data_IF_071038437053
#
_entry.id   IF_071038437053
#
_cell.length_a   1.000
_cell.length_b   1.000
_cell.length_c   1.000
_cell.angle_alpha   90.00
_cell.angle_beta   90.00
_cell.angle_gamma   90.00
#
_symmetry.space_group_name_H-M   'P 1'
#
loop_
_entity.id
_entity.type
_entity.pdbx_description
1 polymer ?
#
# COMPACT_ATOMS: atom_id res chain seq x y z
N UNK A 1 18.38 1.46 -0.91
CA UNK A 1 16.61 1.70 0.36
C UNK A 1 16.08 0.67 0.64
N UNK A 2 16.50 -0.17 1.67
CA UNK A 2 15.59 -1.32 2.29
C UNK A 2 14.17 -0.70 2.50
N UNK A 3 13.60 -1.87 2.05
CA UNK A 3 12.06 -1.68 1.63
C UNK A 3 10.77 -3.04 2.39
N UNK A 4 10.32 -2.42 3.74
CA UNK A 4 9.52 -3.62 4.25
C UNK A 4 7.95 -3.49 3.48
N UNK A 5 7.81 -4.90 2.95
CA UNK A 5 6.43 -4.76 2.12
C UNK A 5 5.87 -5.88 3.23
N UNK A 6 5.02 -4.66 3.50
CA UNK A 6 3.66 -5.44 4.29
C UNK A 6 2.79 -5.39 3.84
N UNK A 7 2.24 -7.45 3.38
CA UNK A 7 1.13 -8.02 2.43
C UNK A 7 1.91 -8.19 1.62
N UNK A 8 3.10 -8.28 1.71
CA UNK A 8 3.44 -8.94 0.20
C UNK A 8 3.09 -10.16 -0.37
N UNK A 9 2.30 -11.15 0.33
CA UNK A 9 2.07 -12.27 -0.53
C UNK A 9 0.76 -12.04 -1.47
N UNK A 10 -0.03 -10.79 -0.67
CA UNK A 10 -1.14 -9.99 -1.48
C UNK A 10 -0.89 -9.79 -2.71
N UNK A 11 -1.86 -10.29 -4.06
CA UNK A 11 -1.41 -9.73 -5.67
C UNK A 11 -1.28 -8.40 -5.77
N UNK A 12 -0.94 -7.55 -5.12
CA UNK A 12 -0.63 -6.17 -5.30
C UNK A 12 1.20 -6.47 -4.82
N UNK A 13 1.13 -7.06 -3.55
CA UNK A 13 2.37 -7.29 -2.92
C UNK A 13 3.25 -8.09 -3.91
N UNK A 14 3.00 -9.02 -4.51
CA UNK A 14 3.66 -9.79 -4.83
C UNK A 14 4.35 -9.14 -6.18
N UNK A 15 3.52 -8.60 -6.88
CA UNK A 15 3.93 -7.38 -8.48
C UNK A 15 4.66 -6.64 -7.18
N UNK A 16 4.12 -5.29 -6.52
CA UNK A 16 5.30 -4.50 -6.02
C UNK A 16 6.54 -5.35 -5.68
N UNK A 17 6.91 -6.31 -4.76
CA UNK A 17 7.84 -7.42 -4.91
C UNK A 17 8.94 -7.21 -6.20
N UNK A 18 8.32 -8.00 -6.94
CA UNK A 18 8.68 -8.07 -8.32
C UNK A 18 9.59 -6.86 -9.13
N UNK A 19 8.51 -5.89 -8.75
CA UNK A 19 9.00 -5.09 -9.36
C UNK A 19 10.32 -3.73 -9.19
N UNK A 20 10.19 -4.27 -7.26
CA UNK A 20 11.39 -3.69 -6.91
C UNK A 20 12.20 -4.65 -6.34
N UNK A 21 12.72 -5.90 -6.82
CA UNK A 21 13.65 -6.70 -7.15
C UNK A 21 14.82 -6.37 -8.25
N UNK A 22 13.94 -5.89 -9.50
CA UNK A 22 14.12 -5.33 -10.70
C UNK A 22 14.85 -4.02 -10.89
N UNK A 23 14.77 -3.43 -9.35
CA UNK A 23 15.58 -2.03 -9.52
C UNK A 23 16.38 -2.29 -8.81
N UNK A 24 17.57 -1.22 -9.23
CA UNK A 24 19.58 -1.69 -8.48
C UNK A 24 19.23 -0.99 -7.40
N UNK A 25 19.04 -0.15 -6.91
CA UNK A 25 19.02 0.97 -5.61
C UNK A 25 17.41 0.46 -4.19
N UNK A 26 16.90 -0.40 -4.78
CA UNK A 26 15.95 -0.72 -3.53
C UNK A 26 15.92 -2.26 -3.35
N UNK A 27 16.09 -2.22 -2.08
CA UNK A 27 16.36 -3.72 -1.29
C UNK A 27 15.08 -4.21 -1.14
N UNK A 28 13.75 -5.12 -1.54
CA UNK A 28 12.51 -5.18 -0.87
C UNK A 28 12.93 -6.59 -0.45
N UNK A 29 12.28 -6.46 1.23
CA UNK A 29 11.62 -7.53 2.19
C UNK A 29 10.26 -7.58 2.41
N UNK A 30 9.74 -8.99 1.74
CA UNK A 30 8.70 -9.35 2.09
C UNK A 30 8.36 -9.68 3.61
N UNK A 31 7.40 -9.02 4.05
CA UNK A 31 6.68 -9.61 5.16
C UNK A 31 5.41 -10.51 5.22
N UNK A 32 5.82 -11.50 5.65
CA UNK A 32 4.90 -12.88 4.90
C UNK A 32 5.32 -13.41 6.51
N UNK A 33 3.80 -14.16 6.54
CA UNK A 33 3.10 -14.94 7.74
C UNK A 33 3.42 -15.83 8.06
N UNK A 34 4.19 -16.67 7.11
CA UNK A 34 4.12 -18.07 6.81
C UNK A 34 5.22 -18.39 6.53
N UNK A 35 6.38 -19.07 7.22
CA UNK A 35 7.73 -20.06 6.41
C UNK A 35 7.35 -20.36 5.27
N UNK A 36 6.27 -20.87 4.71
CA UNK A 36 5.89 -21.90 3.51
C UNK A 36 5.19 -20.87 2.02
N UNK A 37 5.31 -19.30 2.42
CA UNK A 37 5.41 -18.22 1.48
C UNK A 37 6.52 -18.10 0.96
N UNK A 38 7.83 -18.26 1.87
CA UNK A 38 9.28 -17.85 1.34
C UNK A 38 9.45 -18.40 -0.25
N UNK A 39 9.46 -19.67 -0.42
CA UNK A 39 9.72 -19.94 -1.76
C UNK A 39 9.26 -18.73 -2.81
N UNK A 40 7.98 -18.77 -2.91
CA UNK A 40 7.76 -17.56 -3.47
C UNK A 40 8.68 -16.29 -4.01
N UNK A 41 9.13 -15.80 -2.58
CA UNK A 41 10.30 -14.61 -2.80
C UNK A 41 11.30 -14.71 -3.04
N UNK A 42 11.66 -16.06 -2.16
CA UNK A 42 13.53 -16.29 -3.39
C UNK A 42 13.36 -16.35 -4.16
N UNK A 43 12.11 -16.94 -5.06
CA UNK A 43 12.91 -17.29 -6.56
C UNK A 43 12.64 -15.79 -7.22
N UNK A 44 11.92 -14.95 -6.42
CA UNK A 44 12.09 -13.20 -7.08
C UNK A 44 13.43 -12.95 -6.56
N UNK A 45 14.35 -13.69 -5.99
CA UNK A 45 15.58 -12.85 -5.14
C UNK A 45 14.95 -11.64 -3.95
N UNK A 46 14.15 -11.96 -3.34
CA UNK A 46 13.58 -11.00 -2.55
C UNK A 46 13.27 -11.44 -1.07
N UNK A 47 14.09 -10.85 0.14
CA UNK A 47 13.97 -11.39 1.01
C UNK A 47 12.96 -11.33 2.10
N UNK A 48 12.95 -12.49 2.94
CA UNK A 48 11.51 -12.62 3.90
C UNK A 48 11.71 -12.67 4.98
N UNK A 49 10.95 -11.97 6.17
CA UNK A 49 10.71 -11.76 7.15
C UNK A 49 9.09 -12.63 8.20
N UNK A 50 9.71 -13.37 8.58
CA UNK A 50 8.15 -14.05 8.92
C UNK A 50 7.53 -13.06 10.40
N UNK A 51 6.55 -12.56 10.28
CA UNK A 51 5.80 -11.77 11.01
C UNK A 51 4.13 -11.37 10.66
N UNK A 52 3.53 -11.50 11.76
CA UNK A 52 1.81 -11.18 11.47
C UNK A 52 1.41 -9.82 11.88
N UNK A 53 0.65 -9.31 11.51
CA UNK A 53 -0.03 -8.24 11.83
C UNK A 53 -1.36 -8.61 13.01
N UNK A 54 -1.38 -9.69 13.64
CA UNK A 54 -2.48 -9.50 14.67
C UNK A 54 -1.70 -10.14 15.48
N UNK A 55 0.03 -9.68 15.79
CA UNK A 55 0.76 -10.19 16.88
C UNK A 55 1.26 -8.17 17.59
N UNK A 56 1.66 -8.00 18.31
CA UNK A 56 1.42 -7.04 19.41
C UNK A 56 2.47 -5.68 18.51
N UNK A 57 2.27 -4.39 18.68
CA UNK A 57 2.97 -3.68 17.76
C UNK A 57 4.73 -3.43 18.81
N UNK A 58 4.83 -4.30 19.33
CA UNK A 58 6.51 -4.12 19.60
C UNK A 58 6.93 -5.19 19.01
N UNK A 59 6.42 -6.31 18.44
CA UNK A 59 6.72 -7.31 17.77
C UNK A 59 6.56 -7.16 16.28
N UNK A 60 5.95 -6.08 15.47
CA UNK A 60 5.86 -5.61 14.59
C UNK A 60 7.21 -4.41 14.14
N UNK A 61 7.71 -3.78 15.37
CA UNK A 61 8.59 -2.29 15.86
C UNK A 61 9.79 -2.93 15.22
N UNK A 62 9.91 -4.43 16.26
CA UNK A 62 11.49 -5.05 15.67
C UNK A 62 11.91 -5.24 14.73
N UNK A 63 10.84 -5.33 13.90
CA UNK A 63 10.92 -5.86 12.42
C UNK A 63 11.36 -4.35 11.37
N UNK A 64 9.96 -3.01 11.72
CA UNK A 64 10.11 -2.33 10.92
C UNK A 64 11.31 -1.67 11.07
N UNK A 65 12.21 -1.47 12.67
CA UNK A 65 13.25 -0.77 12.82
C UNK A 65 14.33 -0.54 11.94
N UNK A 66 14.50 -2.08 11.14
CA UNK A 66 15.83 -2.42 10.47
C UNK A 66 15.52 -2.16 8.81
N UNK A 67 14.66 -1.28 8.63
CA UNK A 67 14.16 -0.65 7.23
C UNK A 67 14.29 1.01 6.91
N UNK A 68 14.38 1.58 6.03
CA UNK A 68 14.50 2.54 5.61
C UNK A 68 12.86 3.35 5.15
N UNK A 69 11.87 2.22 4.80
CA UNK A 69 10.89 2.34 4.14
C UNK A 69 9.97 1.54 4.53
N UNK A 70 8.58 1.81 4.27
CA UNK A 70 7.53 0.42 4.53
C UNK A 70 6.72 1.00 3.81
N UNK A 71 6.33 0.05 2.92
CA UNK A 71 4.71 -0.31 2.13
C UNK A 71 3.83 -0.90 2.85
N UNK A 72 2.83 -0.34 2.69
CA UNK A 72 1.88 -1.34 2.77
C UNK A 72 0.60 -1.44 2.46
N UNK A 73 0.20 -2.84 1.84
CA UNK A 73 -0.43 -3.18 0.87
C UNK A 73 -1.50 -4.37 1.58
N UNK A 74 -1.41 -5.08 2.79
CA UNK A 74 -2.01 -6.02 3.56
C UNK A 74 -3.38 -5.24 3.34
N UNK A 75 -4.49 -6.11 2.92
CA UNK A 75 -5.61 -6.19 3.68
C UNK A 75 -6.03 -7.92 3.76
N UNK A 76 -7.30 -7.52 4.57
CA UNK A 76 -7.95 -9.15 4.82
C UNK A 76 -8.52 -9.85 3.46
N UNK A 77 -9.07 -9.44 2.94
CA UNK A 77 -9.49 -9.96 1.56
C UNK A 77 -10.75 -10.35 2.05
N UNK A 78 -11.94 -10.23 0.70
CA UNK A 78 -13.50 -10.40 0.74
C UNK A 78 -13.72 -11.45 1.40
N UNK A 79 -12.76 -12.67 1.31
CA UNK A 79 -12.91 -14.13 2.25
C UNK A 79 -13.41 -13.76 3.34
N UNK A 80 -12.64 -12.76 4.22
CA UNK A 80 -12.56 -12.98 5.78
C UNK A 80 -13.69 -11.96 6.49
N UNK A 81 -13.92 -12.22 7.55
CA UNK A 81 -15.28 -11.60 8.18
C UNK A 81 -14.87 -9.85 8.27
N UNK A 82 -15.41 -9.24 9.04
CA UNK A 82 -15.20 -7.51 9.83
C UNK A 82 -14.00 -7.56 10.88
N UNK A 83 -14.22 -9.00 11.64
CA UNK A 83 -13.11 -8.58 12.46
C UNK A 83 -11.65 -8.98 11.98
N UNK A 84 -11.62 -9.46 10.85
CA UNK A 84 -9.88 -9.42 9.81
C UNK A 84 -9.88 -8.22 9.56
N UNK A 85 -10.80 -7.64 8.80
CA UNK A 85 -11.11 -5.96 8.28
C UNK A 85 -9.97 -5.23 9.16
N UNK A 86 -10.65 -4.84 10.58
CA UNK A 86 -10.26 -4.23 11.95
C UNK A 86 -9.25 -4.94 12.30
N UNK A 87 -8.90 -6.28 12.23
CA UNK A 87 -7.02 -6.43 13.01
C UNK A 87 -6.21 -5.98 12.04
N UNK A 88 -6.36 -6.28 10.19
CA UNK A 88 -5.27 -6.42 9.15
C UNK A 88 -5.82 -4.70 8.68
N UNK A 89 -7.07 -4.59 8.19
CA UNK A 89 -6.94 -3.35 7.70
C UNK A 89 -6.38 -1.72 8.45
N UNK A 90 -7.41 -1.73 9.64
CA UNK A 90 -7.65 -0.79 10.45
C UNK A 90 -5.92 -0.91 11.24
N UNK A 91 -6.32 -1.82 12.56
CA UNK A 91 -5.11 -1.64 13.57
C UNK A 91 -3.93 -2.35 13.03
N UNK A 92 -3.90 -3.33 12.25
CA UNK A 92 -2.48 -3.78 11.26
C UNK A 92 -1.62 -2.43 10.85
N UNK A 93 -2.45 -1.71 10.07
CA UNK A 93 -2.08 -0.67 9.66
C UNK A 93 -1.57 0.53 10.84
N UNK A 94 -2.49 1.05 11.41
CA UNK A 94 -2.27 1.97 12.33
C UNK A 94 -1.03 1.44 13.61
N UNK A 95 -1.08 0.25 14.01
CA UNK A 95 0.29 -0.18 14.31
C UNK A 95 1.83 -0.06 13.41
N UNK A 96 1.87 -0.43 12.47
CA UNK A 96 2.46 -0.24 11.49
C UNK A 96 2.87 1.20 11.35
N UNK A 97 2.05 1.95 10.95
CA UNK A 97 2.52 3.73 10.95
C UNK A 97 3.14 4.11 12.53
N UNK A 98 2.63 3.87 13.81
CA UNK A 98 2.96 4.08 14.69
C UNK A 98 4.41 3.24 15.12
N UNK A 99 4.73 2.02 14.68
CA UNK A 99 5.86 1.53 15.04
C UNK A 99 7.12 2.17 13.89
N UNK A 100 6.70 2.67 12.77
CA UNK A 100 7.97 3.24 11.81
C UNK A 100 7.73 4.78 12.35
N UNK A 101 6.76 5.47 12.65
CA UNK A 101 7.35 6.37 13.51
C UNK A 101 8.40 6.52 14.88
N UNK A 102 7.92 6.04 15.87
CA UNK A 102 8.60 5.40 16.94
C UNK A 102 9.77 5.13 16.81
N UNK A 103 10.47 4.40 15.65
CA UNK A 103 11.61 3.81 15.45
C UNK A 103 11.79 5.00 14.30
N UNK A 104 11.86 5.47 14.04
CA UNK A 104 11.80 6.89 12.85
C UNK A 104 12.46 6.32 11.53
N UNK A 105 11.82 5.20 11.52
CA UNK A 105 11.45 5.17 9.53
C UNK A 105 10.68 5.79 9.00
N UNK A 106 11.55 6.96 8.50
CA UNK A 106 10.29 8.63 7.70
C UNK A 106 9.57 7.80 6.52
N UNK A 107 9.88 7.10 5.70
CA UNK A 107 9.25 7.04 4.38
C UNK A 107 8.10 6.05 4.45
N UNK A 108 6.74 6.06 4.48
CA UNK A 108 5.51 5.03 4.18
C UNK A 108 5.26 5.71 2.94
N UNK A 109 4.61 4.15 2.68
CA UNK A 109 3.38 4.22 1.16
C UNK A 109 2.68 3.18 1.67
N UNK A 110 1.00 3.92 1.48
CA UNK A 110 0.48 3.16 1.82
C UNK A 110 -0.67 2.82 0.65
N UNK A 111 -1.50 1.69 0.33
CA UNK A 111 -2.14 0.93 -0.48
C UNK A 111 -3.36 0.88 -0.02
N UNK A 112 -4.29 2.48 0.10
CA UNK A 112 -5.82 2.51 0.73
C UNK A 112 -6.88 2.54 -0.74
N UNK A 113 -8.00 3.07 -0.77
CA UNK A 113 -9.23 3.05 -1.31
C UNK A 113 -9.52 4.04 -1.74
N UNK A 114 -10.23 3.99 -3.47
CA UNK A 114 -10.80 5.41 -3.64
C UNK A 114 -12.00 5.66 -3.11
N UNK A 115 -12.11 6.90 -3.06
CA UNK A 115 -13.70 7.05 -1.83
C UNK A 115 -13.76 7.11 -0.77
N UNK A 116 -12.16 6.77 0.09
CA UNK A 116 -12.01 6.55 1.57
C UNK A 116 -12.78 8.00 1.88
N UNK A 117 -12.24 9.12 1.81
CA UNK A 117 -13.50 9.88 2.63
C UNK A 117 -14.42 10.95 2.54
N UNK A 118 -15.43 9.67 1.58
CA UNK A 118 -16.77 9.86 1.71
C UNK A 118 -17.47 9.29 2.01
N UNK A 119 -17.95 9.21 3.33
CA UNK A 119 -18.70 8.48 4.14
C UNK A 119 -20.30 8.26 3.13
N UNK A 120 -20.84 8.97 1.91
CA UNK A 120 -21.76 8.65 1.32
C UNK A 120 -21.38 7.84 0.39
N UNK A 121 -20.41 7.56 -0.25
CA UNK A 121 -20.07 6.53 -0.85
C UNK A 121 -20.07 5.28 -0.12
N UNK A 122 -19.64 5.14 0.90
CA UNK A 122 -19.26 3.72 1.48
C UNK A 122 -20.39 2.30 1.44
N UNK A 123 -21.42 2.92 1.54
CA UNK A 123 -22.41 1.88 1.55
C UNK A 123 -23.37 1.85 0.19
N UNK A 124 -22.30 2.40 -1.08
CA UNK A 124 -22.68 1.96 -2.35
C UNK A 124 -23.02 0.56 -3.03
N UNK A 125 -21.69 -0.57 -2.05
CA UNK A 125 -21.80 -1.51 -2.07
C UNK A 125 -21.98 -2.20 -0.89
N UNK A 126 -22.96 -3.66 -1.07
CA UNK A 126 -22.99 -4.16 0.28
C UNK A 126 -21.85 -4.88 1.06
N UNK A 127 -21.71 -4.77 1.85
CA UNK A 127 -20.77 -5.31 2.83
C UNK A 127 -19.61 -4.00 2.99
N UNK A 128 -19.29 -3.58 1.82
CA UNK A 128 -18.00 -2.95 1.76
C UNK A 128 -17.94 -1.48 3.58
N UNK A 129 -18.97 -1.27 3.76
CA UNK A 129 -18.70 -0.47 4.69
C UNK A 129 -17.44 -0.27 6.03
N UNK A 130 -17.14 -1.60 6.17
CA UNK A 130 -16.98 -1.59 7.26
C UNK A 130 -15.10 -1.51 6.61
N UNK A 131 -14.83 -2.24 5.32
CA UNK A 131 -13.41 -1.82 4.31
C UNK A 131 -13.61 -0.53 4.63
N UNK A 132 -14.34 0.37 4.20
CA UNK A 132 -14.46 1.85 3.83
C UNK A 132 -13.81 2.50 4.80
N UNK A 133 -14.20 2.40 6.11
CA UNK A 133 -14.44 2.54 7.72
C UNK A 133 -12.79 2.02 7.81
N UNK A 134 -12.24 1.06 7.99
CA UNK A 134 -11.30 0.56 8.25
C UNK A 134 -9.99 1.63 7.29
N UNK A 135 -10.08 1.73 5.81
CA UNK A 135 -9.18 2.07 4.77
C UNK A 135 -9.18 3.57 5.38
N UNK A 136 -10.12 4.41 5.82
CA UNK A 136 -10.24 5.74 5.66
C UNK A 136 -9.61 6.26 7.55
N UNK A 137 -9.77 5.30 8.45
CA UNK A 137 -9.13 5.58 9.80
C UNK A 137 -7.55 5.25 9.42
N UNK A 138 -6.93 4.07 8.69
CA UNK A 138 -6.10 4.10 8.76
C UNK A 138 -5.18 4.98 8.03
N UNK A 139 -5.38 5.96 6.82
CA UNK A 139 -5.52 7.03 6.00
C UNK A 139 -5.55 8.09 6.94
N UNK A 140 -6.39 8.05 8.09
CA UNK A 140 -6.49 9.27 8.86
C UNK A 140 -5.22 9.46 9.83
N UNK A 141 -5.19 8.29 10.48
CA UNK A 141 -3.95 7.79 11.51
C UNK A 141 -2.37 8.38 10.57
N UNK A 142 -2.51 7.48 9.39
CA UNK A 142 -1.02 8.11 8.54
C UNK A 142 -1.06 9.68 8.25
N UNK A 143 -2.16 10.37 8.08
CA UNK A 143 -1.74 11.60 7.65
C UNK A 143 -1.39 12.80 9.10
N UNK A 144 -1.78 11.98 10.97
CA UNK A 144 -1.62 12.87 12.16
C UNK A 144 -0.22 12.33 12.04
N UNK A 145 0.52 11.36 11.83
CA UNK A 145 2.12 10.98 11.73
C UNK A 145 2.60 11.99 11.23
N UNK A 146 4.00 11.96 11.63
CA UNK A 146 5.46 12.89 11.17
C UNK A 146 6.15 11.74 10.24
N UNK A 147 5.35 10.88 9.44
CA UNK A 147 6.36 9.86 8.34
C UNK A 147 5.73 11.07 7.19
N UNK A 148 7.17 10.76 6.18
CA UNK A 148 6.90 11.42 4.84
C UNK A 148 6.10 10.38 3.76
N UNK A 149 4.89 10.26 4.16
CA UNK A 149 3.80 9.54 3.42
C UNK A 149 3.73 9.58 2.35
N UNK A 150 3.22 8.54 1.47
CA UNK A 150 2.28 9.03 0.00
C UNK A 150 1.20 7.63 0.58
N UNK A 151 -0.12 8.23 -0.09
CA UNK A 151 -1.24 7.53 0.07
C UNK A 151 -1.64 7.00 -1.36
N UNK A 152 -2.17 6.23 -2.06
CA UNK A 152 -2.25 6.06 -3.41
C UNK A 152 -3.58 5.43 -2.84
N UNK A 153 -4.53 6.08 -3.80
CA UNK A 153 -6.14 5.33 -3.40
C UNK A 153 -6.88 4.70 -4.83
N UNK A 154 -6.22 3.30 -5.02
CA UNK A 154 -6.85 2.85 -6.75
C UNK A 154 -8.58 2.66 -6.23
N UNK A 155 -9.04 2.84 -7.24
CA UNK A 155 -10.69 1.88 -7.93
C UNK A 155 -10.13 0.37 -7.73
N UNK A 156 -11.52 -0.13 -8.12
CA UNK A 156 -11.07 -1.49 -8.39
C UNK A 156 -10.32 -2.39 -9.35
N UNK A 157 -9.54 -3.26 -8.92
CA UNK A 157 -8.39 -3.38 -8.66
C UNK A 157 -8.84 -5.27 -9.99
N UNK A 158 -7.87 -4.78 -11.29
CA UNK A 158 -8.04 -5.92 -11.87
C UNK A 158 -6.64 -6.62 -12.07
N UNK A 159 -6.37 -8.07 -12.97
CA UNK A 159 -5.59 -8.94 -12.79
C UNK A 159 -4.79 -8.94 -14.15
N UNK A 160 -4.84 -7.58 -14.95
CA UNK A 160 -4.09 -7.53 -16.04
C UNK A 160 -3.08 -7.45 -15.29
N UNK A 161 -1.95 -7.98 -16.47
CA UNK A 161 -0.72 -7.92 -16.42
C UNK A 161 0.28 -7.00 -17.09
N UNK A 162 -0.26 -5.93 -17.50
CA UNK A 162 0.40 -4.90 -17.85
C UNK A 162 -0.25 -3.80 -17.00
N UNK A 163 0.76 -2.83 -16.60
CA UNK A 163 -0.12 -1.07 -15.72
C UNK A 163 -0.82 -0.52 -16.79
N UNK A 164 -0.52 -0.79 -18.11
CA UNK A 164 -0.77 0.54 -19.13
C UNK A 164 -1.02 1.75 -18.77
N UNK A 165 -1.66 3.13 -19.21
CA UNK A 165 -2.00 3.72 -19.14
C UNK A 165 -2.57 4.35 -17.51
N UNK A 166 -2.40 5.87 -16.60
CA UNK A 166 -3.30 5.89 -15.59
C UNK A 166 -3.76 6.94 -15.61
N UNK A 167 -4.44 7.19 -14.91
CA UNK A 167 -5.52 8.80 -14.79
C UNK A 167 -5.15 8.76 -12.58
N UNK A 168 -3.99 9.81 -12.75
CA UNK A 168 -3.94 9.89 -10.89
C UNK A 168 -4.82 11.65 -10.82
N UNK A 169 -5.07 11.54 -9.78
CA UNK A 169 -5.85 13.02 -9.41
C UNK A 169 -5.79 13.42 -7.60
N UNK A 170 -6.05 14.48 -7.18
CA UNK A 170 -6.71 14.90 -5.65
C UNK A 170 -7.96 14.20 -5.50
N UNK A 171 -8.94 14.89 -6.68
CA UNK A 171 -10.05 14.13 -6.62
C UNK A 171 -11.15 13.10 -7.26
N UNK A 172 -11.63 12.80 -5.99
CA UNK A 172 -12.15 11.13 -6.52
C UNK A 172 -13.50 11.55 -7.40
N UNK A 173 -13.84 12.53 -7.58
CA UNK A 173 -14.62 12.38 -8.25
C UNK A 173 -14.39 12.29 -9.97
N UNK A 174 -13.00 12.27 -10.29
CA UNK A 174 -12.68 12.16 -11.64
C UNK A 174 -12.16 10.56 -12.39
N UNK A 175 -11.91 9.95 -11.09
CA UNK A 175 -11.17 8.52 -11.42
C UNK A 175 -12.05 7.54 -11.70
N UNK A 176 -12.19 6.94 -12.88
CA UNK A 176 -12.68 5.75 -13.46
C UNK A 176 -12.96 4.41 -12.69
N UNK A 177 -13.45 3.60 -13.15
CA UNK A 177 -14.48 2.34 -12.24
C UNK A 177 -12.91 1.28 -12.46
N UNK A 178 -11.48 1.09 -12.82
CA UNK A 178 -11.14 0.06 -12.40
C UNK A 178 -9.28 0.43 -12.79
N UNK A 179 -8.14 -0.19 -11.92
CA UNK A 179 -7.16 0.09 -12.57
C UNK A 179 -6.42 -1.42 -12.41
N UNK A 180 -5.69 -2.04 -12.99
CA UNK A 180 -4.53 -3.13 -12.55
C UNK A 180 -3.92 -3.00 -11.61
N UNK A 181 -3.65 -3.95 -10.98
CA UNK A 181 -2.63 -4.38 -9.61
C UNK A 181 -0.82 -3.90 -9.99
N UNK A 182 -0.77 -4.35 -11.75
CA UNK A 182 0.22 -3.88 -12.06
C UNK A 182 1.10 -2.54 -12.36
N UNK A 183 -0.33 -1.57 -12.72
CA UNK A 183 -0.31 -0.33 -12.24
C UNK A 183 0.10 0.54 -10.99
N UNK A 184 -0.76 0.13 -10.14
CA UNK A 184 -0.49 0.17 -8.76
C UNK A 184 0.65 0.40 -7.97
N UNK A 185 1.33 -1.38 -8.62
CA UNK A 185 3.01 -1.69 -8.16
C UNK A 185 3.85 -0.67 -8.71
N UNK A 186 3.49 -0.47 -10.03
CA UNK A 186 4.54 0.17 -10.58
C UNK A 186 4.77 1.55 -10.07
N UNK A 187 4.00 2.35 -10.03
CA UNK A 187 3.60 3.78 -8.99
C UNK A 187 3.82 3.60 -7.49
N UNK A 188 3.33 2.45 -6.94
CA UNK A 188 4.44 2.37 -5.83
C UNK A 188 6.07 2.44 -5.40
N UNK A 189 6.69 1.75 -7.00
CA UNK A 189 7.84 1.94 -6.76
C UNK A 189 8.69 3.40 -7.30
N UNK A 190 7.71 4.08 -8.05
CA UNK A 190 7.86 6.02 -8.50
C UNK A 190 7.91 6.54 -7.76
N UNK A 191 6.40 6.69 -6.58
CA UNK A 191 6.27 6.97 -5.18
C UNK A 191 7.55 7.41 -4.52
N UNK A 192 7.93 5.99 -3.97
CA UNK A 192 8.97 5.87 -2.90
C UNK A 192 10.29 6.60 -3.27
N UNK A 193 10.85 6.85 -4.15
CA UNK A 193 12.10 7.58 -4.88
C UNK A 193 11.87 9.14 -4.71
N UNK A 194 10.56 9.67 -5.28
CA UNK A 194 9.75 10.90 -5.23
C UNK A 194 9.69 11.74 -4.09
N UNK A 195 10.64 12.86 -3.52
CA UNK A 195 10.61 13.50 -2.12
C UNK A 195 9.22 14.01 -2.34
N UNK A 196 8.80 14.57 -3.62
CA UNK A 196 7.49 15.51 -4.45
C UNK A 196 6.02 14.68 -3.91
N UNK A 197 6.20 13.67 -3.80
CA UNK A 197 4.83 12.70 -3.65
C UNK A 197 4.73 12.64 -2.01
N UNK A 198 5.97 13.36 -1.37
CA UNK A 198 5.74 12.98 0.30
C UNK A 198 4.52 14.17 0.72
N UNK A 199 3.42 13.46 1.44
CA UNK A 199 2.24 14.49 1.96
C UNK A 199 1.41 14.19 1.31
N UNK A 200 1.12 13.90 0.10
CA UNK A 200 0.36 13.46 -1.10
C UNK A 200 -0.79 12.36 -0.44
N UNK A 201 -2.32 12.81 -1.22
CA UNK A 201 -2.92 11.44 -1.00
C UNK A 201 -3.43 11.75 -2.75
N UNK A 202 -3.27 10.52 -3.41
CA UNK A 202 -3.44 10.19 -4.68
C UNK A 202 -4.44 9.27 -5.09
N UNK A 203 -5.97 9.86 -5.37
CA UNK A 203 -6.87 8.86 -6.04
C UNK A 203 -6.13 8.17 -7.21
N UNK A 204 -6.35 6.89 -7.91
CA UNK A 204 -6.29 6.67 -8.94
C UNK A 204 -7.13 5.54 -10.01
N UNK A 205 -6.61 5.45 -11.31
CA UNK A 205 -7.42 4.77 -12.06
C UNK A 205 -6.80 4.40 -13.43
N UNK A 206 -7.50 3.65 -14.24
CA UNK A 206 -7.19 3.73 -16.25
C UNK A 206 -7.27 5.18 -16.55
N UNK A 207 -6.33 5.55 -17.23
CA UNK A 207 -6.31 6.92 -18.12
C UNK A 207 -5.46 6.64 -19.33
N UNK A 208 -5.18 8.05 -19.53
CA UNK A 208 -4.43 8.26 -20.55
C UNK A 208 -2.82 8.50 -20.54
N UNK A 209 -2.07 8.96 -19.17
CA UNK A 209 -1.09 9.01 -19.10
C UNK A 209 -0.08 8.17 -18.76
N UNK A 210 1.73 8.12 -18.74
CA UNK A 210 2.27 7.13 -18.33
C UNK A 210 2.39 7.46 -16.82
N UNK A 211 2.54 6.75 -15.83
CA UNK A 211 3.34 6.95 -14.62
C UNK A 211 3.87 8.34 -14.51
N UNK A 212 4.94 8.61 -14.93
CA UNK A 212 5.54 9.29 -14.60
C UNK A 212 5.11 10.63 -14.87
N UNK A 213 4.01 11.00 -16.15
CA UNK A 213 3.33 12.05 -16.59
C UNK A 213 2.08 12.46 -15.76
N UNK A 214 1.32 11.59 -15.29
CA UNK A 214 0.16 11.64 -14.35
C UNK A 214 0.87 11.98 -13.06
N UNK A 215 2.04 11.20 -12.32
CA UNK A 215 2.57 11.62 -10.72
C UNK A 215 3.40 13.10 -11.63
N UNK A 216 3.60 13.97 -12.59
CA UNK A 216 4.09 14.74 -12.37
C UNK A 216 2.84 16.01 -12.71
N UNK A 217 1.91 15.63 -12.56
CA UNK A 217 0.61 16.64 -12.50
C UNK A 217 -0.08 16.51 -11.51
N UNK A 218 0.13 15.71 -10.65
CA UNK A 218 -0.16 15.87 -8.85
C UNK A 218 0.68 15.75 -8.19
N UNK A 219 1.71 16.36 -8.24
CA UNK A 219 2.67 16.60 -7.43
C UNK A 219 3.73 18.14 -7.81
N UNK A 220 3.05 18.54 -8.54
CA UNK A 220 3.95 19.73 -8.95
C UNK A 220 3.49 20.70 -7.91
#
# INVERSE_FOLDING_TARGET
>A
MKVLIIGAHGKVGQRISKAMSAAEDVEPTAFIRKEEQKPLFEEMGVGTVVESLENTPEAIGEVIKNYDAVVFTAGSGGKTGHDKTMEIDLDGAIKSINQAEKHGVKRFVMVGASHSDDRSYWGKVDGMKPYYTAKHYADLELKRSSLDYTILRPVLLTDDDEAGKVLMTENPAEVGSEIPRQAVAETVLAVLKDPKTYGKVIEMSKGEDKIADALAKVCS
#
